data_IF_482108150596
#
_entry.id   IF_482108150596
#
_cell.length_a   1.000
_cell.length_b   1.000
_cell.length_c   1.000
_cell.angle_alpha   90.00
_cell.angle_beta   90.00
_cell.angle_gamma   90.00
#
_symmetry.space_group_name_H-M   'P 1'
#
loop_
_entity.id
_entity.type
_entity.pdbx_description
1 polymer ?
#
# COMPACT_ATOMS: atom_id res chain seq x y z
N UNK A 1 6.50 28.77 -13.35
CA UNK A 1 6.96 27.61 -13.01
C UNK A 1 7.33 27.28 -14.67
N UNK A 2 8.60 27.54 -15.20
CA UNK A 2 9.06 27.67 -16.64
C UNK A 2 8.76 25.93 -16.91
N UNK A 3 7.93 25.75 -17.97
CA UNK A 3 7.61 24.44 -18.92
C UNK A 3 8.42 24.94 -20.04
N UNK A 4 9.01 23.86 -20.86
CA UNK A 4 8.99 22.31 -20.65
C UNK A 4 10.70 22.41 -19.78
N UNK A 5 10.35 21.22 -19.13
CA UNK A 5 11.55 20.73 -18.57
C UNK A 5 12.61 20.29 -19.09
N UNK A 6 13.95 20.59 -19.06
CA UNK A 6 15.71 20.69 -19.84
C UNK A 6 15.30 18.87 -20.17
N UNK A 7 15.70 18.72 -21.53
CA UNK A 7 16.13 17.15 -21.85
C UNK A 7 17.24 16.79 -20.66
N UNK A 8 16.74 15.40 -20.21
CA UNK A 8 17.66 14.79 -18.71
C UNK A 8 17.42 15.72 -17.54
N UNK A 9 16.19 16.21 -16.63
CA UNK A 9 16.00 16.31 -15.75
C UNK A 9 16.63 15.06 -14.65
N UNK A 10 16.09 13.86 -15.06
CA UNK A 10 16.89 12.22 -14.31
C UNK A 10 18.41 12.01 -15.28
N UNK A 11 18.86 11.61 -13.57
CA UNK A 11 20.43 11.21 -14.13
C UNK A 11 19.87 9.85 -14.74
N UNK A 12 21.25 9.31 -15.20
CA UNK A 12 21.42 7.35 -15.57
C UNK A 12 20.55 7.03 -14.30
N UNK A 13 19.65 6.15 -14.94
CA UNK A 13 19.17 5.02 -13.30
C UNK A 13 20.34 4.00 -13.30
N UNK A 14 21.49 4.42 -12.02
CA UNK A 14 22.41 3.16 -11.56
C UNK A 14 21.98 2.19 -10.54
N UNK A 15 21.94 0.91 -11.22
CA UNK A 15 21.10 0.05 -10.08
C UNK A 15 22.52 -0.60 -9.94
N UNK A 16 22.95 -1.43 -8.84
CA UNK A 16 23.78 -2.66 -8.20
C UNK A 16 23.40 -4.38 -9.11
N UNK A 17 23.88 -4.93 -9.63
CA UNK A 17 23.97 -6.32 -10.18
C UNK A 17 22.67 -6.89 -9.43
N UNK A 18 22.75 -6.79 -8.23
CA UNK A 18 21.24 -7.63 -7.28
C UNK A 18 20.38 -6.87 -6.98
N UNK A 19 20.34 -5.31 -7.78
CA UNK A 19 18.97 -4.93 -7.31
C UNK A 19 18.31 -4.97 -8.97
N UNK A 20 19.26 -4.78 -10.09
CA UNK A 20 18.53 -5.54 -11.21
C UNK A 20 17.86 -6.95 -11.40
N UNK A 21 18.78 -8.14 -10.77
CA UNK A 21 18.22 -9.52 -10.30
C UNK A 21 17.27 -9.04 -9.42
N UNK A 22 16.78 -8.67 -8.19
CA UNK A 22 15.63 -8.78 -7.73
C UNK A 22 14.58 -8.13 -8.42
N UNK A 23 14.97 -6.76 -9.11
CA UNK A 23 13.50 -6.17 -9.90
C UNK A 23 13.33 -7.44 -11.17
N UNK A 24 14.18 -7.83 -11.69
CA UNK A 24 13.77 -8.88 -12.90
C UNK A 24 13.21 -10.13 -12.00
N UNK A 25 13.54 -10.62 -10.95
CA UNK A 25 12.76 -11.31 -10.41
C UNK A 25 11.43 -11.46 -9.89
N UNK A 26 11.51 -9.85 -9.57
CA UNK A 26 10.31 -9.47 -8.80
C UNK A 26 9.61 -9.29 -10.01
N UNK A 27 9.76 -8.86 -11.29
CA UNK A 27 8.66 -8.46 -12.85
C UNK A 27 7.72 -10.08 -13.26
N UNK A 28 9.10 -11.22 -12.86
CA UNK A 28 8.65 -12.28 -13.71
C UNK A 28 7.59 -13.28 -12.69
N UNK A 29 7.52 -13.14 -11.11
CA UNK A 29 7.21 -13.40 -10.10
C UNK A 29 5.81 -12.75 -10.22
N UNK A 30 5.62 -11.08 -10.99
CA UNK A 30 4.32 -10.66 -10.60
C UNK A 30 3.70 -11.50 -11.95
N UNK A 31 4.27 -11.22 -13.24
CA UNK A 31 3.51 -11.65 -14.13
C UNK A 31 3.12 -13.35 -14.02
N UNK A 32 3.58 -14.17 -13.46
CA UNK A 32 3.29 -15.45 -13.67
C UNK A 32 2.22 -15.40 -12.55
N UNK A 33 2.08 -14.99 -11.22
CA UNK A 33 0.84 -14.30 -10.87
C UNK A 33 0.14 -14.19 -11.24
N UNK A 34 -0.14 -13.12 -12.19
CA UNK A 34 -1.42 -12.50 -12.88
C UNK A 34 -1.96 -13.25 -14.17
N UNK A 35 -0.53 -13.87 -14.54
CA UNK A 35 -1.06 -15.23 -15.34
C UNK A 35 -1.89 -16.01 -14.65
N UNK A 36 -1.76 -16.63 -13.66
CA UNK A 36 -2.47 -18.24 -13.01
C UNK A 36 -3.43 -17.42 -12.87
N UNK A 37 -4.02 -16.10 -12.09
CA UNK A 37 -5.07 -15.05 -11.39
C UNK A 37 -6.01 -15.48 -12.56
N UNK A 38 -5.50 -14.87 -13.83
CA UNK A 38 -6.65 -14.77 -15.38
C UNK A 38 -6.84 -16.01 -15.86
N UNK A 39 -5.76 -17.19 -15.68
CA UNK A 39 -6.63 -18.50 -16.43
C UNK A 39 -7.29 -19.24 -15.04
N UNK A 40 -7.10 -18.60 -13.54
CA UNK A 40 -8.24 -19.57 -12.68
C UNK A 40 -9.62 -18.31 -13.20
N UNK A 41 -9.76 -17.17 -13.63
CA UNK A 41 -10.82 -16.28 -13.63
C UNK A 41 -11.34 -17.15 -15.08
N UNK A 42 -11.00 -17.19 -15.97
CA UNK A 42 -11.39 -17.75 -17.37
C UNK A 42 -11.66 -19.26 -17.40
N UNK A 43 -10.42 -19.97 -16.75
CA UNK A 43 -10.90 -21.57 -16.77
C UNK A 43 -11.97 -21.84 -15.99
N UNK A 44 -12.00 -21.52 -14.52
CA UNK A 44 -13.08 -21.63 -13.60
C UNK A 44 -14.10 -21.21 -12.73
N UNK A 45 -13.57 -19.71 -13.22
CA UNK A 45 -15.10 -18.44 -12.85
C UNK A 45 -15.78 -18.01 -13.68
N UNK A 46 -15.10 -18.75 -14.98
CA UNK A 46 -16.29 -18.38 -16.35
C UNK A 46 -16.40 -17.24 -16.75
N UNK A 47 -15.26 -16.64 -16.48
CA UNK A 47 -15.15 -14.67 -16.53
C UNK A 47 -16.29 -13.89 -15.82
N UNK A 48 -16.61 -14.47 -14.62
CA UNK A 48 -17.36 -13.81 -13.57
C UNK A 48 -17.15 -13.49 -12.40
N UNK A 49 -17.18 -12.01 -12.36
CA UNK A 49 -16.52 -11.53 -10.96
C UNK A 49 -17.67 -11.53 -9.74
N UNK A 50 -16.73 -12.40 -8.56
CA UNK A 50 -17.19 -12.47 -7.74
C UNK A 50 -17.83 -10.95 -6.99
N UNK A 51 -19.53 -10.80 -6.66
CA UNK A 51 -19.95 -9.74 -6.41
C UNK A 51 -19.66 -9.38 -4.80
N UNK A 52 -19.40 -10.41 -3.87
CA UNK A 52 -19.60 -10.41 -2.46
C UNK A 52 -18.28 -9.88 -2.17
N UNK A 53 -16.63 -10.16 -2.88
CA UNK A 53 -15.57 -9.59 -3.42
C UNK A 53 -15.60 -8.03 -3.66
N UNK A 54 -16.41 -7.81 -4.70
CA UNK A 54 -15.60 -6.50 -6.22
C UNK A 54 -17.21 -5.80 -5.88
N UNK A 55 -17.19 -4.77 -5.47
CA UNK A 55 -18.19 -3.59 -6.03
C UNK A 55 -17.85 -3.19 -7.45
N UNK A 56 -18.61 -3.26 -8.20
CA UNK A 56 -18.54 -1.99 -9.77
C UNK A 56 -18.23 -0.83 -9.32
N UNK A 57 -17.44 0.34 -10.13
CA UNK A 57 -17.25 1.40 -10.03
C UNK A 57 -17.70 1.77 -10.91
N UNK A 58 -17.68 1.56 -12.64
CA UNK A 58 -18.10 2.59 -13.59
C UNK A 58 -17.93 0.71 -14.46
N UNK A 59 -19.13 1.15 -15.48
CA UNK A 59 -19.24 -0.43 -16.81
C UNK A 59 -19.43 0.66 -18.21
N UNK A 60 -18.65 0.77 -18.99
CA UNK A 60 -18.68 1.24 -20.17
C UNK A 60 -18.54 0.38 -21.49
N UNK A 61 -19.40 0.37 -22.42
CA UNK A 61 -19.09 -0.81 -23.54
C UNK A 61 -18.44 -2.21 -22.94
N UNK A 62 -17.73 -2.66 -23.47
CA UNK A 62 -17.27 -4.02 -22.99
C UNK A 62 -16.12 -4.03 -21.95
N UNK A 63 -16.32 -2.76 -21.12
CA UNK A 63 -14.96 -2.47 -20.30
C UNK A 63 -15.79 -2.45 -18.79
N UNK A 64 -15.46 -3.09 -17.78
CA UNK A 64 -16.23 -2.88 -16.50
C UNK A 64 -15.23 -2.81 -15.69
N UNK A 65 -14.89 -1.87 -14.48
CA UNK A 65 -13.96 -1.56 -13.11
C UNK A 65 -14.96 -2.06 -12.17
N UNK A 66 -13.87 -2.99 -11.04
CA UNK A 66 -14.32 -3.25 -10.32
C UNK A 66 -13.77 -3.02 -9.02
N UNK A 67 -13.51 -2.27 -7.55
CA UNK A 67 -13.12 -1.69 -6.45
C UNK A 67 -12.88 -3.57 -5.81
N UNK A 68 -11.86 -3.76 -4.71
CA UNK A 68 -12.44 -4.64 -3.75
C UNK A 68 -13.04 -4.37 -2.64
N UNK A 69 -14.11 -5.17 -2.09
CA UNK A 69 -14.55 -4.69 -0.82
C UNK A 69 -13.49 -4.62 0.31
N UNK A 70 -13.52 -4.11 1.26
CA UNK A 70 -13.52 -4.00 2.82
C UNK A 70 -14.36 -4.98 3.45
N UNK A 71 -14.52 -6.35 3.59
CA UNK A 71 -15.04 -7.05 4.47
C UNK A 71 -14.89 -7.03 6.12
N UNK A 72 -15.32 -6.25 6.83
CA UNK A 72 -15.64 -6.52 8.63
C UNK A 72 -13.82 -6.68 8.82
N UNK A 73 -12.80 -6.07 8.59
CA UNK A 73 -11.63 -6.63 9.07
C UNK A 73 -10.94 -7.94 8.93
N UNK A 74 -11.60 -8.89 8.29
CA UNK A 74 -11.18 -9.77 7.32
C UNK A 74 -10.84 -9.41 6.36
N UNK A 75 -9.47 -9.05 6.03
CA UNK A 75 -8.84 -8.80 4.55
C UNK A 75 -8.96 -10.14 3.50
N UNK A 76 -9.94 -10.51 2.98
CA UNK A 76 -10.14 -11.74 1.80
C UNK A 76 -8.80 -12.18 1.43
N UNK A 77 -8.04 -13.00 1.34
CA UNK A 77 -7.12 -13.95 0.40
C UNK A 77 -6.47 -12.63 -0.67
N UNK A 78 -5.74 -11.87 -0.70
CA UNK A 78 -5.39 -10.85 -1.45
C UNK A 78 -4.55 -11.66 -2.37
N UNK A 79 -4.74 -10.97 -3.74
CA UNK A 79 -4.43 -12.02 -5.14
C UNK A 79 -2.85 -11.86 -4.82
N UNK A 80 -2.08 -13.29 -5.31
CA UNK A 80 -0.68 -12.93 -5.17
C UNK A 80 0.27 -12.20 -5.72
N UNK A 81 -0.65 -11.40 -6.87
CA UNK A 81 0.03 -10.46 -7.55
C UNK A 81 0.05 -9.33 -7.15
N UNK A 82 -0.86 -8.66 -6.18
CA UNK A 82 -1.50 -7.63 -5.25
C UNK A 82 -0.35 -7.70 -4.47
N UNK A 83 -0.08 -8.49 -3.90
CA UNK A 83 0.60 -9.21 -2.00
C UNK A 83 2.19 -8.62 -2.45
N UNK A 84 2.71 -9.67 -3.67
CA UNK A 84 4.28 -9.12 -3.97
C UNK A 84 3.91 -7.53 -4.01
N UNK A 85 3.43 -7.11 -4.59
CA UNK A 85 3.38 -5.65 -5.44
C UNK A 85 3.34 -5.06 -3.74
N UNK A 86 3.07 -5.71 -3.30
CA UNK A 86 2.69 -4.58 -1.47
C UNK A 86 3.84 -4.88 -0.62
N UNK A 87 4.11 -5.74 -0.67
CA UNK A 87 5.65 -5.90 -0.13
C UNK A 87 6.36 -5.64 -0.71
N UNK A 88 6.84 -5.21 -1.76
CA UNK A 88 8.32 -4.66 -2.28
C UNK A 88 8.01 -3.19 -1.91
N UNK A 89 6.68 -2.21 -2.49
CA UNK A 89 6.39 -1.23 -2.14
C UNK A 89 6.66 -0.11 -0.46
N UNK A 90 6.36 -1.61 0.09
CA UNK A 90 7.37 -1.53 2.11
C UNK A 90 8.08 -1.83 1.83
N UNK A 91 8.95 -2.53 1.35
CA UNK A 91 10.50 -2.72 1.27
C UNK A 91 11.29 -0.81 1.27
N UNK A 92 10.70 -0.55 0.17
CA UNK A 92 11.71 0.49 -0.37
C UNK A 92 10.92 1.64 0.48
N UNK A 93 9.85 2.02 0.59
CA UNK A 93 9.50 2.99 1.36
C UNK A 93 9.58 3.26 2.45
N UNK A 94 11.34 2.72 2.87
CA UNK A 94 11.57 3.24 4.18
C UNK A 94 12.02 4.84 3.95
N UNK A 95 11.22 5.16 4.31
CA UNK A 95 11.41 6.80 4.77
C UNK A 95 12.35 6.96 5.90
N UNK A 96 13.72 8.06 5.56
CA UNK A 96 14.30 8.20 6.98
C UNK A 96 13.59 8.97 7.38
N UNK A 97 13.48 8.72 9.05
CA UNK A 97 12.47 9.46 10.13
C UNK A 97 14.00 10.56 10.72
N UNK A 98 14.11 11.69 9.48
CA UNK A 98 14.68 12.62 10.08
C UNK A 98 13.81 13.27 11.40
N UNK A 99 15.16 13.12 12.40
CA UNK A 99 15.56 14.00 13.60
C UNK A 99 14.11 14.53 14.57
N UNK A 100 13.88 13.98 15.30
CA UNK A 100 14.06 14.28 17.00
C UNK A 100 15.09 14.98 17.49
N UNK A 101 15.38 16.58 17.08
CA UNK A 101 16.52 16.41 18.39
C UNK A 101 16.06 17.30 19.62
N UNK A 102 15.86 16.66 20.64
CA UNK A 102 15.68 17.40 22.13
C UNK A 102 16.15 16.52 23.04
N UNK A 103 17.53 16.87 23.60
CA UNK A 103 18.20 16.60 24.64
C UNK A 103 17.34 17.12 25.94
N UNK A 104 17.25 15.85 26.77
CA UNK A 104 17.55 15.79 28.48
C UNK A 104 18.01 14.74 29.58
N UNK A 105 18.97 15.20 29.27
CA UNK A 105 20.20 13.96 30.24
C UNK A 105 19.40 13.97 31.73
N UNK A 106 18.90 13.03 31.84
CA UNK A 106 19.39 12.41 33.93
C UNK A 106 19.39 10.90 33.78
N UNK A 107 20.89 10.52 34.12
CA UNK A 107 20.80 9.45 34.83
C UNK A 107 19.89 8.70 35.94
N UNK A 108 19.26 7.97 35.98
CA UNK A 108 19.56 6.70 37.17
C UNK A 108 19.16 6.06 37.04
N UNK A 109 19.64 5.24 37.79
CA UNK A 109 19.63 3.30 37.58
C UNK A 109 18.33 3.17 38.34
N UNK A 110 18.09 1.82 37.92
CA UNK A 110 17.16 0.24 38.45
C UNK A 110 15.23 -0.13 38.15
N UNK A 111 15.61 -1.17 37.89
CA UNK A 111 14.65 -2.14 38.05
C UNK A 111 13.49 -2.06 36.89
N UNK A 112 13.27 -3.41 36.86
CA UNK A 112 12.92 -4.14 35.57
C UNK A 112 10.95 -4.00 35.64
N UNK A 113 10.24 -3.40 34.49
CA UNK A 113 9.16 -3.61 34.35
C UNK A 113 8.73 -3.61 33.15
N UNK A 114 7.82 -4.16 32.44
CA UNK A 114 7.02 -4.19 30.99
C UNK A 114 6.55 -3.12 30.86
N UNK A 115 6.96 -2.26 29.89
CA UNK A 115 5.53 -0.93 29.46
C UNK A 115 4.49 -1.95 28.52
N UNK A 116 3.73 -1.50 29.26
CA UNK A 116 2.12 -1.86 28.88
C UNK A 116 1.81 -0.51 27.64
N UNK A 117 1.67 -0.99 26.50
CA UNK A 117 1.44 0.56 25.53
C UNK A 117 -0.21 0.35 26.01
N UNK A 118 -0.02 1.63 26.66
CA UNK A 118 -1.48 2.39 26.85
C UNK A 118 -1.61 3.18 26.01
N UNK A 119 -3.08 2.94 24.81
CA UNK A 119 -2.76 4.05 24.25
C UNK A 119 -3.73 5.35 24.66
N UNK A 120 -3.39 6.16 24.37
CA UNK A 120 -4.38 7.43 25.13
C UNK A 120 -4.13 8.97 24.30
N UNK A 121 -4.86 9.48 23.37
CA UNK A 121 -4.33 10.78 23.05
C UNK A 121 -5.33 10.78 22.04
N UNK A 122 -6.83 11.85 22.62
CA UNK A 122 -7.58 11.92 21.69
C UNK A 122 -7.91 13.33 20.55
N UNK A 123 -8.24 13.44 19.81
CA UNK A 123 -8.37 14.99 19.19
C UNK A 123 -9.83 14.92 18.90
N UNK A 124 -10.36 15.87 19.78
CA UNK A 124 -11.63 16.36 19.72
C UNK A 124 -12.07 17.16 18.58
N UNK A 125 -13.28 17.12 17.98
CA UNK A 125 -13.50 17.94 17.13
C UNK A 125 -15.72 18.19 17.44
N UNK A 126 -15.59 19.68 17.55
CA UNK A 126 -16.67 19.94 18.37
C UNK A 126 -18.01 19.71 17.56
N UNK A 127 -19.31 20.11 18.38
CA UNK A 127 -20.75 20.00 17.83
C UNK A 127 -20.95 20.83 16.79
N UNK A 128 -21.95 20.29 16.37
CA UNK A 128 -22.47 21.04 14.74
C UNK A 128 -23.90 22.09 15.39
N UNK A 129 -23.71 22.94 14.56
CA UNK A 129 -24.48 24.41 14.66
C UNK A 129 -25.59 24.05 13.64
N UNK A 130 -26.95 24.36 14.25
CA UNK A 130 -28.17 23.62 13.36
C UNK A 130 -28.30 25.03 12.29
N UNK A 131 -29.84 24.79 11.53
CA UNK A 131 -29.40 26.03 10.70
C UNK A 131 -30.45 26.46 11.20
N UNK A 132 -30.82 27.99 11.69
CA UNK A 132 -32.07 28.95 11.36
C UNK A 132 -32.81 29.36 9.70
N UNK A 133 -33.99 28.80 10.20
CA UNK A 133 -34.99 29.43 9.09
C UNK A 133 -34.90 30.93 9.30
#
# INVERSE_FOLDING_TARGET
MKFPLPKNIFPPLELSENQEQNYEQLANALIKATLAEYDQFVMHDRKRVDARRWKGVRSRDDVSIYRERLVDGVRQQTPASLALYQSVISTTSSRPSQNARGSHVTSDLSDGRNPSITLNGGLHFGPPMTPKK
#
